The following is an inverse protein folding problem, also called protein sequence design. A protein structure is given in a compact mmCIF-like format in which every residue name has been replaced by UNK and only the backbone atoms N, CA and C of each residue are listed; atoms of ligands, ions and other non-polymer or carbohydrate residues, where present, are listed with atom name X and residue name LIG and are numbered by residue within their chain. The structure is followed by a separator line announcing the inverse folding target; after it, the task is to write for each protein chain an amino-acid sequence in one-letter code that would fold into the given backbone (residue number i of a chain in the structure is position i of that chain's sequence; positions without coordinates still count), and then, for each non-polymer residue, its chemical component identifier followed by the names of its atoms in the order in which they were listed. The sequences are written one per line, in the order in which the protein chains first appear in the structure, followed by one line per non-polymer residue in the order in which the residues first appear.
data_IF_939257543003
#
_entry.id   IF_939257543003
#
_cell.length_a   1.000
_cell.length_b   1.000
_cell.length_c   1.000
_cell.angle_alpha   90.00
_cell.angle_beta   90.00
_cell.angle_gamma   90.00
#
_symmetry.space_group_name_H-M   'P 1'
#
loop_
_entity.id
_entity.type
_entity.pdbx_description
1 polymer ?
#
# COMPACT_ATOMS: atom_id res chain seq x y z
N UNK A 1 20.34 -6.80 14.14
CA UNK A 1 20.23 -5.36 14.50
C UNK A 1 18.93 -5.20 13.81
N UNK A 2 18.73 -4.43 13.83
CA UNK A 2 17.08 -3.95 12.98
C UNK A 2 17.64 -2.82 12.19
N UNK A 3 17.21 -3.34 10.50
CA UNK A 3 17.04 -2.02 9.84
C UNK A 3 16.42 -0.68 10.33
N UNK A 4 17.07 0.68 10.25
CA UNK A 4 16.41 1.75 10.52
C UNK A 4 15.84 2.78 9.51
N UNK A 5 15.06 3.48 9.41
CA UNK A 5 14.50 4.24 8.52
C UNK A 5 14.47 5.81 9.02
N UNK A 6 15.59 6.71 8.24
CA UNK A 6 15.60 7.73 8.51
C UNK A 6 14.44 9.12 7.09
N UNK A 7 14.80 10.00 7.47
CA UNK A 7 13.56 11.17 6.60
C UNK A 7 14.55 11.46 5.72
N UNK A 8 14.34 11.46 4.59
CA UNK A 8 14.93 12.11 2.93
C UNK A 8 15.19 13.87 3.31
N UNK A 9 14.90 14.71 4.43
CA UNK A 9 15.01 15.39 4.77
C UNK A 9 15.73 16.03 5.73
N UNK A 10 16.16 14.87 6.91
CA UNK A 10 16.81 15.00 8.03
C UNK A 10 16.69 13.57 8.75
N UNK A 11 18.39 13.42 8.82
CA UNK A 11 18.49 12.07 9.25
C UNK A 11 19.01 11.83 10.74
N UNK A 12 18.75 12.87 11.26
CA UNK A 12 19.21 12.73 13.12
C UNK A 12 18.38 11.76 13.49
N UNK A 13 16.97 11.06 13.21
CA UNK A 13 15.70 11.28 13.84
C UNK A 13 16.33 9.44 13.26
N UNK A 14 16.16 8.66 13.60
CA UNK A 14 15.49 6.97 13.33
C UNK A 14 14.43 6.04 13.51
N UNK A 15 13.93 5.24 12.56
CA UNK A 15 12.68 4.66 13.46
C UNK A 15 12.93 3.12 12.46
N UNK A 16 11.95 2.53 13.20
CA UNK A 16 12.10 1.11 12.81
C UNK A 16 10.68 0.98 11.51
N UNK A 17 11.07 0.05 11.03
CA UNK A 17 10.29 -0.01 9.63
C UNK A 17 8.40 0.14 9.76
N UNK A 18 8.16 -0.60 11.05
CA UNK A 18 6.44 -0.44 12.13
C UNK A 18 6.37 0.65 12.00
N UNK A 19 7.15 1.82 12.29
CA UNK A 19 7.20 3.27 12.82
C UNK A 19 6.73 4.00 11.71
N UNK A 20 7.68 3.54 10.62
CA UNK A 20 8.00 4.71 9.47
C UNK A 20 6.40 4.25 8.29
N UNK A 21 5.68 3.05 8.64
CA UNK A 21 4.40 2.98 8.10
C UNK A 21 3.32 3.60 8.61
N UNK A 22 3.35 3.35 10.31
CA UNK A 22 2.22 4.03 10.87
C UNK A 22 2.60 5.42 10.69
N UNK A 23 3.94 6.14 10.94
CA UNK A 23 4.21 7.59 10.69
C UNK A 23 3.67 8.20 9.28
N UNK A 24 3.76 7.65 7.97
CA UNK A 24 3.67 8.05 6.73
C UNK A 24 4.55 8.51 6.15
N UNK A 25 4.65 9.92 6.49
CA UNK A 25 5.71 11.54 6.58
C UNK A 25 6.39 11.64 7.91
N UNK A 26 7.47 11.72 7.77
CA UNK A 26 8.55 12.49 8.75
C UNK A 26 7.70 13.60 9.23
N UNK A 27 8.58 14.20 10.16
CA UNK A 27 7.95 15.80 11.53
C UNK A 27 8.64 16.60 10.43
N UNK A 28 9.21 16.78 9.39
CA UNK A 28 10.15 17.49 8.41
C UNK A 28 9.61 17.74 7.58
N UNK A 29 8.08 16.64 6.75
CA UNK A 29 8.12 16.20 5.90
C UNK A 29 8.82 16.02 4.79
N UNK A 30 9.64 14.88 5.12
CA UNK A 30 10.14 14.07 4.29
C UNK A 30 9.56 12.37 4.52
N UNK A 31 9.99 12.00 3.26
CA UNK A 31 9.84 10.42 3.51
C UNK A 31 10.62 9.29 4.03
N UNK A 32 10.24 8.50 4.67
CA UNK A 32 11.11 7.60 5.37
C UNK A 32 11.96 6.48 4.10
N UNK A 33 13.41 6.82 4.24
CA UNK A 33 14.24 5.51 3.52
C UNK A 33 15.18 5.26 4.52
N UNK A 34 15.37 3.89 3.58
CA UNK A 34 16.40 2.99 4.98
C UNK A 34 18.13 3.70 4.62
N UNK A 35 18.32 3.06 5.86
CA UNK A 35 19.92 3.64 6.17
C UNK A 35 20.56 3.51 5.08
N UNK A 36 20.18 1.88 5.20
CA UNK A 36 21.35 1.53 3.99
C UNK A 36 20.47 1.02 3.23
N UNK A 37 20.68 0.30 2.05
CA UNK A 37 19.96 -0.68 0.86
C UNK A 37 20.56 -2.06 1.16
N UNK A 38 19.37 -3.39 1.82
CA UNK A 38 20.22 -4.43 2.14
C UNK A 38 20.45 -5.24 0.97
N UNK A 39 21.21 -6.24 1.21
CA UNK A 39 21.53 -7.41 0.16
C UNK A 39 20.32 -8.26 -0.13
N UNK A 40 20.09 -9.22 -0.82
CA UNK A 40 19.18 -10.37 -1.04
C UNK A 40 20.26 -11.50 -0.56
N UNK A 41 19.37 -11.81 0.60
CA UNK A 41 20.29 -13.41 0.68
C UNK A 41 20.41 -14.33 0.29
N UNK A 42 19.19 -14.24 -0.81
CA UNK A 42 19.19 -15.81 -1.54
C UNK A 42 19.37 -15.63 -3.18
N UNK A 43 19.70 -16.19 -3.85
CA UNK A 43 20.56 -16.18 -4.96
C UNK A 43 19.67 -15.96 -6.51
N UNK A 44 19.74 -15.54 -7.62
CA UNK A 44 19.02 -15.66 -9.00
C UNK A 44 17.98 -17.02 -9.46
N UNK A 45 19.25 -17.73 -8.98
CA UNK A 45 18.56 -19.52 -8.93
C UNK A 45 17.94 -19.62 -8.20
N UNK A 46 17.56 -19.20 -6.64
CA UNK A 46 16.56 -19.62 -5.48
C UNK A 46 15.11 -19.13 -6.37
N UNK A 47 15.52 -17.86 -6.56
CA UNK A 47 14.31 -16.80 -6.96
C UNK A 47 13.50 -17.76 -7.78
N UNK A 48 14.51 -18.08 -8.92
CA UNK A 48 13.72 -18.13 -9.96
C UNK A 48 12.14 -19.51 -9.64
N UNK A 49 12.83 -20.23 -9.07
CA UNK A 49 12.03 -21.35 -8.89
C UNK A 49 10.71 -20.97 -7.25
N UNK A 50 10.76 -19.68 -6.82
CA UNK A 50 9.93 -19.97 -5.67
C UNK A 50 8.54 -19.02 -6.41
N UNK A 51 7.63 -19.22 -5.19
CA UNK A 51 6.39 -18.89 -5.90
C UNK A 51 6.48 -17.11 -5.55
N UNK A 52 5.04 -16.42 -5.84
CA UNK A 52 5.27 -14.83 -5.98
C UNK A 52 5.27 -14.23 -4.32
N UNK A 53 4.85 -15.14 -3.31
CA UNK A 53 4.55 -14.97 -2.26
C UNK A 53 6.18 -15.10 -1.19
N UNK A 54 6.83 -16.30 -2.21
CA UNK A 54 8.14 -16.68 -1.19
C UNK A 54 8.90 -15.80 -2.06
N UNK A 55 8.86 -15.05 -3.44
CA UNK A 55 9.54 -14.26 -3.47
C UNK A 55 9.52 -12.49 -2.94
N UNK A 56 8.05 -12.70 -2.64
CA UNK A 56 7.23 -11.55 -1.66
C UNK A 56 8.24 -11.56 -0.01
N UNK A 57 7.83 -12.83 0.69
CA UNK A 57 9.06 -12.57 1.68
C UNK A 57 10.40 -12.57 1.76
N UNK A 58 11.39 -13.25 0.88
CA UNK A 58 12.87 -13.14 0.53
C UNK A 58 12.94 -11.70 0.54
N UNK A 59 12.10 -10.71 -0.32
CA UNK A 59 12.71 -9.33 -0.47
C UNK A 59 11.98 -8.39 0.94
N UNK A 60 10.68 -8.47 1.29
CA UNK A 60 10.28 -8.19 2.58
C UNK A 60 11.31 -7.74 3.76
N UNK A 61 11.76 -9.43 4.00
CA UNK A 61 12.50 -9.71 5.37
C UNK A 61 13.60 -8.98 5.30
N UNK A 62 14.19 -8.51 4.41
CA UNK A 62 15.32 -7.47 4.35
C UNK A 62 15.43 -6.14 4.69
N UNK A 63 13.79 -5.55 4.23
CA UNK A 63 13.13 -4.35 4.76
C UNK A 63 12.59 -3.88 6.32
N UNK A 64 11.34 -5.18 6.41
CA UNK A 64 10.62 -5.47 7.59
C UNK A 64 11.51 -5.83 8.74
N UNK A 65 12.45 -5.82 9.03
CA UNK A 65 13.25 -6.63 9.93
C UNK A 65 12.89 -6.07 11.31
N UNK A 66 12.21 -5.74 11.60
CA UNK A 66 11.07 -5.71 13.17
C UNK A 66 9.87 -6.32 12.80
N UNK A 67 9.35 -6.77 11.93
CA UNK A 67 8.39 -7.94 11.87
C UNK A 67 8.57 -9.34 11.97
N UNK A 68 8.12 -10.15 12.54
CA UNK A 68 8.68 -11.78 13.08
C UNK A 68 7.98 -11.95 11.31
N UNK A 69 8.94 -13.74 11.58
CA UNK A 69 8.38 -14.18 10.26
C UNK A 69 7.12 -14.67 9.93
N UNK A 70 6.25 -15.16 11.25
CA UNK A 70 4.80 -15.40 10.99
C UNK A 70 3.91 -14.15 10.30
N UNK A 71 4.40 -12.79 11.36
CA UNK A 71 3.65 -11.38 10.86
C UNK A 71 4.00 -11.13 9.29
N UNK A 72 5.03 -11.37 8.77
CA UNK A 72 5.47 -10.69 7.14
C UNK A 72 4.81 -11.88 6.54
N UNK A 73 4.79 -13.27 7.00
CA UNK A 73 4.15 -14.54 6.22
C UNK A 73 2.83 -14.04 5.82
N UNK A 74 2.20 -13.90 7.36
CA UNK A 74 0.41 -13.42 7.59
C UNK A 74 0.21 -12.07 6.61
N UNK A 75 0.78 -10.91 6.29
CA UNK A 75 0.73 -10.12 5.48
C UNK A 75 0.89 -10.33 4.63
N UNK A 76 1.64 -10.87 3.59
CA UNK A 76 1.87 -11.37 2.26
C UNK A 76 0.76 -12.06 1.52
N UNK A 77 0.50 -13.53 2.53
CA UNK A 77 -0.50 -14.37 1.93
C UNK A 77 -1.88 -13.64 2.11
N UNK A 78 -2.30 -12.97 2.95
CA UNK A 78 -3.76 -11.86 3.45
C UNK A 78 -3.64 -11.04 1.98
N UNK A 79 -2.44 -10.75 1.36
CA UNK A 79 -2.38 -9.65 0.29
C UNK A 79 -2.86 -10.31 -0.48
N UNK A 80 -2.09 -11.28 -1.05
CA UNK A 80 -1.44 -11.82 -2.86
C UNK A 80 -2.71 -13.44 -2.33
N UNK A 81 -3.39 -13.06 -2.52
CA UNK A 81 -4.36 -14.50 -2.77
C UNK A 81 -5.40 -14.67 -3.89
N UNK A 82 -6.67 -15.26 -3.57
CA UNK A 82 -7.62 -15.53 -4.95
C UNK A 82 -8.04 -14.27 -5.27
N UNK A 83 -8.18 -13.44 -4.63
CA UNK A 83 -8.50 -11.56 -5.35
C UNK A 83 -7.67 -11.78 -6.36
N UNK A 84 -7.02 -12.15 -6.14
CA UNK A 84 -5.95 -12.06 -8.14
C UNK A 84 -6.72 -13.23 -8.57
N UNK A 85 -6.97 -13.12 -10.29
CA UNK A 85 -7.22 -14.22 -10.98
C UNK A 85 -6.35 -14.84 -11.67
N UNK A 86 -4.65 -15.20 -11.18
CA UNK A 86 -4.02 -15.68 -11.17
C UNK A 86 -3.04 -16.11 -9.98
N UNK A 87 -2.77 -17.41 -10.07
CA UNK A 87 -1.49 -18.03 -8.45
C UNK A 87 -0.65 -17.37 -9.27
N UNK A 88 -0.11 -17.10 -10.11
CA UNK A 88 1.30 -16.30 -10.38
C UNK A 88 1.23 -14.80 -10.25
N UNK A 89 -0.04 -14.06 -9.94
CA UNK A 89 0.12 -12.81 -9.14
C UNK A 89 0.47 -11.62 -10.29
N UNK A 90 1.58 -11.84 -10.70
CA UNK A 90 2.09 -10.78 -11.89
C UNK A 90 2.60 -12.03 -12.84
N UNK A 91 1.91 -12.45 -13.60
CA UNK A 91 2.75 -13.28 -14.96
C UNK A 91 3.48 -12.61 -15.77
N UNK A 92 4.61 -12.92 -15.92
CA UNK A 92 5.51 -12.51 -17.30
C UNK A 92 5.30 -13.06 -18.40
N UNK A 93 4.43 -12.51 -19.46
CA UNK A 93 4.08 -12.86 -20.81
C UNK A 93 4.65 -12.47 -21.97
N UNK A 94 5.44 -13.66 -22.39
CA UNK A 94 6.31 -13.16 -23.90
C UNK A 94 5.17 -13.00 -25.35
N UNK A 95 5.30 -11.95 -25.76
CA UNK A 95 4.60 -11.12 -27.09
C UNK A 95 5.54 -11.13 -28.19
N UNK A 96 5.42 -11.75 -29.07
CA UNK A 96 6.75 -11.59 -29.88
C UNK A 96 8.09 -12.07 -29.56
N UNK A 97 9.31 -10.62 -29.49
CA UNK A 97 10.28 -10.75 -28.88
C UNK A 97 9.92 -9.83 -27.39
N UNK A 98 9.30 -9.44 -27.15
CA UNK A 98 8.68 -8.33 -26.25
C UNK A 98 8.41 -9.18 -24.92
N UNK A 99 8.93 -8.95 -23.72
CA UNK A 99 8.14 -9.77 -22.26
C UNK A 99 7.60 -8.48 -21.78
N UNK A 100 6.05 -8.99 -21.27
CA UNK A 100 5.15 -7.95 -20.75
C UNK A 100 4.91 -8.52 -19.17
N UNK A 101 4.69 -7.69 -18.15
CA UNK A 101 4.80 -7.69 -16.95
C UNK A 101 3.27 -7.02 -16.60
N UNK A 102 2.38 -8.30 -16.53
CA UNK A 102 1.09 -8.08 -16.45
C UNK A 102 0.81 -7.75 -15.17
N UNK A 103 0.13 -6.39 -14.55
CA UNK A 103 0.05 -5.92 -13.23
C UNK A 103 -1.30 -6.02 -12.96
N UNK A 104 -2.46 -6.17 -13.68
CA UNK A 104 -3.97 -6.02 -13.74
C UNK A 104 -4.74 -7.54 -13.30
N UNK A 105 -4.17 -8.20 -12.65
CA UNK A 105 -5.07 -9.28 -12.30
C UNK A 105 -5.60 -9.06 -10.60
N UNK A 106 -4.93 -8.39 -10.22
CA UNK A 106 -6.19 -7.86 -8.68
C UNK A 106 -7.23 -7.61 -8.95
N UNK A 107 -8.24 -7.42 -7.76
CA UNK A 107 -9.45 -6.90 -7.57
C UNK A 107 -10.21 -6.01 -7.85
N UNK A 108 -8.68 -4.98 -8.75
CA UNK A 108 -9.47 -3.47 -9.43
C UNK A 108 -9.14 -3.35 -10.25
N UNK A 109 -8.43 -4.46 -11.54
CA UNK A 109 -8.09 -4.61 -12.71
C UNK A 109 -6.38 -3.05 -12.82
N UNK A 110 -6.22 -2.76 -11.63
CA UNK A 110 -5.74 -1.82 -12.03
C UNK A 110 -3.75 -2.40 -10.79
N UNK A 111 -2.53 -2.06 -11.70
CA UNK A 111 -1.72 -2.11 -10.94
C UNK A 111 -0.99 -2.01 -9.96
N UNK A 112 -2.24 -0.88 -9.27
CA UNK A 112 -2.10 -0.48 -7.60
C UNK A 112 -2.38 -1.21 -6.92
N UNK A 113 -3.08 -2.45 -7.37
CA UNK A 113 -3.58 -3.21 -6.30
C UNK A 113 -2.40 -3.88 -5.74
N UNK A 114 -1.37 -3.98 -6.60
CA UNK A 114 0.10 -4.72 -5.76
C UNK A 114 0.44 -4.16 -5.09
N UNK A 115 0.76 -2.85 -4.70
CA UNK A 115 0.46 -2.31 -3.53
C UNK A 115 -0.48 -2.48 -2.04
N UNK A 116 -1.65 -1.85 -2.21
CA UNK A 116 -2.60 -1.57 -1.82
C UNK A 116 -3.40 -2.61 -1.36
N UNK A 117 -3.00 -3.90 -1.87
CA UNK A 117 -3.36 -5.46 -1.22
C UNK A 117 -2.79 -5.67 -0.27
N UNK A 118 -1.48 -5.33 0.39
CA UNK A 118 -0.74 -5.19 1.37
C UNK A 118 -0.65 -4.38 2.44
N UNK A 119 -0.64 -3.52 1.66
CA UNK A 119 -0.62 -2.08 2.85
C UNK A 119 -1.67 -2.33 3.99
N UNK A 120 -3.04 -2.53 4.12
CA UNK A 120 -3.42 -3.15 5.49
C UNK A 120 -3.00 -3.86 5.89
N UNK A 121 -2.29 -5.12 5.97
CA UNK A 121 -2.24 -5.99 6.59
C UNK A 121 -1.02 -5.32 7.20
N UNK A 122 -0.05 -4.84 6.42
CA UNK A 122 1.38 -4.16 7.31
C UNK A 122 0.63 -2.66 8.42
N UNK A 123 -0.37 -2.17 8.07
CA UNK A 123 -0.44 -0.71 8.69
C UNK A 123 -1.02 -1.81 10.22
N UNK A 124 -1.68 -2.34 9.95
CA UNK A 124 -2.42 -3.05 10.88
C UNK A 124 -1.89 -3.96 12.23
N UNK A 125 -0.66 -4.91 11.55
CA UNK A 125 0.69 -5.27 11.79
C UNK A 125 1.30 -4.45 12.65
N UNK A 126 1.76 -3.28 12.13
CA UNK A 126 2.44 -2.36 12.38
C UNK A 126 1.90 -1.47 13.90
N UNK A 127 0.20 -1.23 14.04
CA UNK A 127 -0.25 -0.82 14.92
C UNK A 127 0.05 -1.51 15.90
N UNK A 128 -0.51 -2.60 16.08
CA UNK A 128 -0.54 -3.57 17.04
C UNK A 128 1.40 -3.60 17.82
N UNK A 129 1.61 -3.74 16.82
CA UNK A 129 3.43 -3.56 17.50
C UNK A 129 4.07 -2.49 18.22
N UNK A 130 2.94 -0.98 17.55
CA UNK A 130 3.18 -0.08 18.40
C UNK A 130 2.19 0.29 19.44
N UNK A 131 1.17 -0.97 19.83
CA UNK A 131 0.35 -0.34 20.79
C UNK A 131 -0.49 0.52 20.45
N UNK A 132 -0.91 0.97 19.42
CA UNK A 132 -1.97 1.97 18.55
C UNK A 132 -3.06 1.41 18.88
N UNK A 133 -4.09 2.06 19.92
CA UNK A 133 -5.30 1.89 20.50
C UNK A 133 -6.46 2.36 18.98
N UNK A 134 -6.68 3.71 18.53
CA UNK A 134 -7.37 4.34 18.06
C UNK A 134 -7.45 3.50 16.20
N UNK A 135 -8.31 3.68 15.76
CA UNK A 135 -9.04 3.45 14.85
C UNK A 135 -7.69 4.68 13.76
N UNK A 136 -6.98 3.86 12.61
CA UNK A 136 -6.17 4.51 11.25
C UNK A 136 -7.36 4.92 10.71
N UNK A 137 -7.45 6.12 9.95
CA UNK A 137 -8.34 6.91 9.38
C UNK A 137 -7.00 7.02 8.15
N UNK A 138 -7.75 6.72 7.03
CA UNK A 138 -6.84 6.72 5.27
C UNK A 138 -7.40 8.00 5.04
N UNK A 139 -7.29 9.05 4.13
CA UNK A 139 -7.74 10.04 3.72
C UNK A 139 -6.81 9.98 2.31
N UNK A 140 -7.43 9.58 1.53
CA UNK A 140 -7.23 9.71 -0.11
C UNK A 140 -8.08 11.10 -1.26
N UNK A 141 -7.00 11.84 -1.79
CA UNK A 141 -7.23 12.44 -3.26
C UNK A 141 -6.83 11.37 -4.10
N UNK A 142 -7.98 11.42 -5.30
CA UNK A 142 -7.97 10.45 -6.19
C UNK A 142 -8.22 11.01 -7.37
N UNK A 143 -7.62 10.72 -8.72
CA UNK A 143 -8.19 10.71 -10.17
C UNK A 143 -8.52 10.15 -10.64
N UNK A 144 -8.91 8.54 -10.07
CA UNK A 144 -9.63 7.46 -10.53
C UNK A 144 -8.74 6.05 -9.61
N UNK A 145 -7.89 5.71 -9.99
CA UNK A 145 -7.03 4.04 -10.31
C UNK A 145 -6.78 4.06 -8.64
N UNK A 146 -6.15 4.74 -8.08
CA UNK A 146 -5.41 5.23 -6.78
C UNK A 146 -6.54 4.93 -5.28
N UNK A 147 -7.59 5.52 -5.93
CA UNK A 147 -8.80 5.62 -4.60
C UNK A 147 -9.54 4.62 -4.90
N UNK A 148 -9.57 3.74 -5.82
CA UNK A 148 -10.59 2.67 -6.18
C UNK A 148 -9.80 1.54 -5.89
N UNK A 149 -8.57 1.27 -5.88
CA UNK A 149 -7.78 0.42 -5.43
C UNK A 149 -7.28 0.54 -3.66
N UNK A 150 -7.27 2.01 -3.11
CA UNK A 150 -7.53 1.44 -1.95
C UNK A 150 -8.60 1.80 -1.48
N UNK A 151 -9.70 1.89 -2.09
CA UNK A 151 -10.86 1.63 -1.18
C UNK A 151 -10.90 0.16 -0.98
N UNK A 152 -10.59 -0.99 -2.20
CA UNK A 152 -10.87 -2.22 -2.32
C UNK A 152 -10.16 -2.82 -1.49
N UNK A 153 -8.58 -2.25 -1.20
CA UNK A 153 -8.01 -3.14 -0.07
C UNK A 153 -7.85 -2.81 1.59
N UNK A 154 -9.00 -1.48 1.66
CA UNK A 154 -8.90 -1.42 3.01
C UNK A 154 -10.32 -1.72 3.49
N UNK A 155 -11.50 -2.23 2.40
CA UNK A 155 -12.55 -2.70 2.93
C UNK A 155 -13.31 -3.53 3.96
N UNK A 156 -13.66 -3.49 4.97
CA UNK A 156 -13.71 -4.27 6.39
C UNK A 156 -12.49 -4.51 6.83
N UNK A 157 -11.27 -3.73 6.78
CA UNK A 157 -10.17 -4.18 7.41
C UNK A 157 -10.59 -3.61 8.70
N UNK A 158 -10.38 -4.55 10.23
CA UNK A 158 -11.08 -3.82 11.33
C UNK A 158 -9.41 -2.57 11.99
N UNK A 159 -10.15 -1.99 12.45
CA UNK A 159 -9.52 -1.05 13.23
C UNK A 159 -8.78 0.35 12.13
N UNK A 160 -9.32 0.44 11.02
CA UNK A 160 -9.42 1.55 9.79
C UNK A 160 -10.42 1.90 9.51
N UNK A 161 -10.07 3.22 9.33
CA UNK A 161 -11.73 3.91 8.27
C UNK A 161 -11.12 4.46 7.08
N UNK A 162 -11.71 4.67 5.72
CA UNK A 162 -11.13 5.03 4.57
C UNK A 162 -12.04 6.36 4.14
N UNK A 163 -11.61 7.60 3.72
CA UNK A 163 -12.45 8.30 3.25
C UNK A 163 -11.48 8.81 1.39
N UNK A 164 -12.23 8.61 0.34
CA UNK A 164 -11.65 9.18 -0.99
C UNK A 164 -12.26 10.19 -1.31
N UNK A 165 -11.48 11.41 -1.42
CA UNK A 165 -11.90 12.27 -2.24
C UNK A 165 -11.57 12.36 -3.54
N UNK A 166 -12.80 12.53 -4.64
CA UNK A 166 -12.44 12.66 -5.86
C UNK A 166 -13.46 13.75 -6.97
N UNK A 167 -12.45 14.69 -7.56
CA UNK A 167 -13.31 15.47 -8.39
C UNK A 167 -14.52 15.24 -9.23
N UNK A 168 -16.00 15.89 -8.48
CA UNK A 168 -16.97 15.24 -8.91
C UNK A 168 -16.52 15.74 -10.82
N UNK A 169 -16.99 14.80 -11.81
CA UNK A 169 -16.98 14.40 -13.58
C UNK A 169 -15.39 15.01 -14.23
N UNK A 170 -14.26 14.49 -12.83
CA UNK A 170 -13.25 15.17 -13.12
C UNK A 170 -12.61 13.45 -13.09
N UNK A 171 -13.24 12.38 -13.03
CA UNK A 171 -12.88 10.87 -13.44
C UNK A 171 -13.67 10.43 -14.57
N UNK A 172 -13.23 9.34 -15.44
CA UNK A 172 -14.06 8.52 -16.03
C UNK A 172 -15.42 8.04 -15.08
N UNK A 173 -16.06 7.84 -15.59
CA UNK A 173 -17.61 6.80 -15.53
C UNK A 173 -17.39 5.48 -14.55
N UNK A 174 -17.05 4.57 -15.38
CA UNK A 174 -16.23 3.67 -14.56
C UNK A 174 -15.56 3.47 -13.53
N UNK A 175 -14.33 4.42 -13.11
CA UNK A 175 -13.96 4.32 -12.09
C UNK A 175 -14.76 5.26 -11.13
N UNK A 176 -16.12 6.11 -11.43
CA UNK A 176 -16.69 6.90 -10.49
C UNK A 176 -17.61 5.97 -10.05
N UNK A 177 -17.74 4.69 -10.17
CA UNK A 177 -19.12 3.42 -10.30
C UNK A 177 -17.92 2.57 -9.64
N UNK A 178 -17.37 2.10 -9.76
CA UNK A 178 -15.90 1.61 -8.95
C UNK A 178 -15.81 1.90 -6.92
N UNK A 179 -15.65 3.26 -7.41
CA UNK A 179 -15.76 3.90 -5.93
C UNK A 179 -17.30 4.34 -5.40
N UNK A 180 -18.11 4.71 -5.59
CA UNK A 180 -19.29 4.41 -5.27
C UNK A 180 -20.40 3.63 -4.92
N UNK A 181 -20.06 2.17 -5.48
CA UNK A 181 -20.34 1.11 -5.17
C UNK A 181 -19.49 0.10 -4.43
N UNK A 182 -17.95 0.48 -3.79
CA UNK A 182 -17.88 -0.05 -2.74
C UNK A 182 -18.26 -0.42 -1.99
N UNK A 183 -18.04 -1.72 -1.67
CA UNK A 183 -18.48 -2.58 -0.02
C UNK A 183 -17.95 -2.41 1.07
N UNK A 184 -18.26 -2.39 1.86
CA UNK A 184 -17.47 -1.66 3.32
C UNK A 184 -17.78 -1.05 4.06
N UNK A 185 -18.13 -1.07 5.68
CA UNK A 185 -18.80 -0.34 6.32
C UNK A 185 -18.02 0.53 6.98
N UNK A 186 -16.86 0.33 6.40
CA UNK A 186 -15.47 1.40 7.28
C UNK A 186 -15.08 2.34 5.65
N UNK A 187 -16.16 1.75 4.58
CA UNK A 187 -15.90 2.98 3.46
C UNK A 187 -16.40 4.31 2.92
N UNK A 188 -15.63 5.31 2.87
CA UNK A 188 -16.49 6.45 2.21
C UNK A 188 -15.99 7.60 1.46
N UNK A 189 -16.77 7.51 0.04
CA UNK A 189 -16.39 8.25 -0.68
C UNK A 189 -17.06 9.29 -1.18
N UNK A 190 -16.08 10.72 -1.21
CA UNK A 190 -16.66 11.80 -1.67
C UNK A 190 -16.55 12.81 -2.58
N UNK A 191 -17.33 13.32 -3.30
CA UNK A 191 -17.02 13.93 -4.80
C UNK A 191 -16.83 15.25 -4.07
N UNK A 192 -15.86 16.00 -4.89
CA UNK A 192 -15.64 17.21 -4.35
C UNK A 192 -15.73 18.51 -5.81
N UNK A 193 -16.33 19.67 -5.70
CA UNK A 193 -16.92 20.44 -6.53
C UNK A 193 -15.32 21.36 -6.79
N UNK A 194 -14.22 20.95 -7.97
CA UNK A 194 -13.27 21.38 -8.34
C UNK A 194 -12.22 20.23 -9.17
N UNK A 195 -11.09 20.20 -9.20
CA UNK A 195 -10.22 19.36 -9.84
C UNK A 195 -9.33 18.58 -8.68
N UNK A 196 -8.61 17.55 -9.17
CA UNK A 196 -7.54 16.81 -8.38
C UNK A 196 -6.59 17.41 -7.59
N UNK A 197 -5.99 18.50 -8.42
CA UNK A 197 -5.39 19.19 -7.33
C UNK A 197 -5.72 19.83 -6.18
N UNK A 198 -7.06 20.39 -6.14
CA UNK A 198 -8.10 20.78 -5.23
C UNK A 198 -8.37 19.98 -4.02
N UNK A 199 -8.44 18.83 -4.56
CA UNK A 199 -8.84 17.59 -3.28
C UNK A 199 -7.59 17.24 -2.62
N UNK A 200 -6.49 16.97 -3.69
CA UNK A 200 -5.26 16.88 -3.31
C UNK A 200 -4.78 18.39 -2.11
N UNK A 201 -4.73 18.99 -2.14
CA UNK A 201 -4.11 20.32 -1.10
C UNK A 201 -5.20 20.08 -0.30
N UNK A 202 -6.86 19.97 -0.01
CA UNK A 202 -7.54 19.93 1.03
C UNK A 202 -7.27 18.24 1.79
N UNK A 203 -6.73 17.56 1.20
CA UNK A 203 -5.85 16.55 1.96
C UNK A 203 -4.63 16.77 2.63
N UNK A 204 -4.27 17.52 1.90
CA UNK A 204 -2.79 18.40 2.77
C UNK A 204 -3.54 19.14 3.64
N UNK A 205 -4.05 19.82 3.80
CA UNK A 205 -5.11 20.98 4.69
C UNK A 205 -4.94 20.40 5.56
N UNK A 206 -6.01 19.01 5.66
CA UNK A 206 -6.47 18.18 7.06
C UNK A 206 -5.46 17.52 7.98
N UNK A 207 -4.01 17.25 6.99
CA UNK A 207 -2.84 16.55 8.02
C UNK A 207 -2.51 17.48 8.24
N UNK A 208 -2.24 18.74 8.19
CA UNK A 208 -1.52 20.56 8.71
C UNK A 208 -2.30 21.22 10.25
N UNK A 209 -3.79 20.82 9.47
CA UNK A 209 -4.62 21.07 10.85
C UNK A 209 -4.14 20.09 12.31
N UNK A 210 -3.85 21.10 13.12
CA UNK A 210 -3.25 20.95 14.55
C UNK A 210 -4.52 20.95 15.46
#
# INVERSE_FOLDING_TARGET
MNLLYKSTRNSDKTVTASQAILKGLADDGGLFVPVSVPKLDVTMDELKDMSYQETAYAVMKQFFTDFTEEELKHCINSAYDSKFDTEVIAPLVKVGDTYHLELFHGATIAFKDMALSILPHLMITSARKNQVKNDIVILTATSGDTGKAALAGFADVPGTKIIVFYPKGGVSHVQELQMVTQKGENTSVVAIHGNFDNAQSGVKAIFEDK
#
